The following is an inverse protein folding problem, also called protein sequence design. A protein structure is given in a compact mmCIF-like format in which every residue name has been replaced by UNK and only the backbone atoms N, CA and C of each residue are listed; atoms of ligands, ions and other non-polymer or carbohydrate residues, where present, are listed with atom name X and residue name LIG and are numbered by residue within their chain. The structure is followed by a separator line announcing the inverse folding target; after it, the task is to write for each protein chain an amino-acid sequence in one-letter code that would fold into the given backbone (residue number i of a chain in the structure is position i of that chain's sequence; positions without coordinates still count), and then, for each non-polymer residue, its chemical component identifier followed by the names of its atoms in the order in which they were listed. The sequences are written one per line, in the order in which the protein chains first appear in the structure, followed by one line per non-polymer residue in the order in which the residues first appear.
data_IF_606914618584
#
_entry.id   IF_606914618584
#
_cell.length_a   1.000
_cell.length_b   1.000
_cell.length_c   1.000
_cell.angle_alpha   90.00
_cell.angle_beta   90.00
_cell.angle_gamma   90.00
#
_symmetry.space_group_name_H-M   'P 1'
#
loop_
_entity.id
_entity.type
_entity.pdbx_description
1 polymer ?
#
# COMPACT_ATOMS: atom_id res chain seq x y z
N UNK A 1 16.87 -12.84 -6.96
CA UNK A 1 17.38 -11.79 -7.29
C UNK A 1 17.05 -11.42 -8.44
N UNK A 2 15.54 -11.68 -8.96
CA UNK A 2 15.76 -11.33 -10.22
C UNK A 2 14.37 -10.05 -10.98
N UNK A 3 14.64 -9.29 -9.52
CA UNK A 3 13.51 -8.13 -9.25
C UNK A 3 13.78 -6.73 -9.58
N UNK A 4 15.20 -6.17 -9.75
CA UNK A 4 15.93 -4.78 -10.11
C UNK A 4 16.30 -5.14 -11.69
N UNK A 5 16.03 -5.60 -12.47
CA UNK A 5 15.95 -5.01 -13.68
C UNK A 5 14.68 -5.04 -15.30
N UNK A 6 13.76 -5.53 -14.38
CA UNK A 6 12.47 -4.80 -15.12
C UNK A 6 12.10 -3.45 -15.51
N UNK A 7 12.85 -2.83 -16.40
CA UNK A 7 11.96 -1.17 -17.18
C UNK A 7 11.28 -0.65 -16.65
N UNK A 8 12.26 0.40 -15.62
CA UNK A 8 11.16 1.41 -15.02
C UNK A 8 10.28 2.22 -16.18
N UNK A 9 9.08 1.89 -16.10
CA UNK A 9 7.99 3.32 -16.13
C UNK A 9 7.96 4.32 -15.73
N UNK A 10 7.99 5.68 -16.94
CA UNK A 10 8.74 7.11 -16.33
C UNK A 10 7.52 7.55 -15.04
N UNK A 11 6.73 6.73 -14.61
CA UNK A 11 5.68 7.29 -13.30
C UNK A 11 6.61 7.79 -11.96
N UNK A 12 7.00 9.12 -11.96
CA UNK A 12 7.36 9.70 -10.78
C UNK A 12 5.89 8.88 -9.62
N UNK A 13 6.91 8.79 -8.57
CA UNK A 13 5.48 8.62 -7.44
C UNK A 13 5.28 9.70 -7.14
N UNK A 14 4.02 10.21 -7.14
CA UNK A 14 3.22 11.23 -6.53
C UNK A 14 2.56 11.46 -4.61
N UNK A 15 2.51 12.42 -4.32
CA UNK A 15 2.19 11.97 -3.04
C UNK A 15 1.21 11.42 -2.81
N UNK A 16 0.16 11.15 -3.25
CA UNK A 16 -1.43 10.46 -3.42
C UNK A 16 -1.14 8.93 -3.19
N UNK A 17 0.18 8.59 -3.95
CA UNK A 17 0.43 7.10 -4.02
C UNK A 17 0.79 6.71 -2.31
N UNK A 18 1.24 7.57 -1.66
CA UNK A 18 1.49 7.02 -0.35
C UNK A 18 0.68 6.01 0.52
N UNK A 19 -1.36 6.37 0.19
CA UNK A 19 -1.81 5.47 0.83
C UNK A 19 -2.67 4.65 -0.38
N UNK A 20 -2.31 4.39 -1.59
CA UNK A 20 -2.56 3.31 -2.19
C UNK A 20 -2.52 2.27 -2.15
N UNK A 21 -3.18 1.14 -2.83
CA UNK A 21 -3.09 -0.45 -2.12
C UNK A 21 -1.88 -1.10 -2.68
N UNK A 22 -1.19 -1.93 -2.47
CA UNK A 22 -0.71 -2.71 -2.98
C UNK A 22 -1.04 -4.41 -2.67
N UNK A 23 -1.26 -5.07 -4.07
CA UNK A 23 -2.03 -6.42 -3.31
C UNK A 23 -1.37 -7.46 -4.04
N UNK A 24 -0.93 -8.88 -3.05
CA UNK A 24 -0.73 -9.54 -3.18
C UNK A 24 -1.11 -10.78 -3.55
N UNK A 25 -0.77 -11.60 -4.27
CA UNK A 25 -1.76 -12.98 -4.78
C UNK A 25 -1.30 -13.94 -4.23
N UNK A 26 -1.58 -15.32 -3.28
CA UNK A 26 -1.09 -15.91 -2.85
C UNK A 26 -2.41 -17.27 -2.46
N UNK A 27 -2.10 -18.53 -2.29
CA UNK A 27 -2.91 -19.32 -1.92
C UNK A 27 -2.27 -20.28 -0.71
N UNK A 28 -3.41 -20.69 0.14
CA UNK A 28 -2.67 -21.87 1.25
C UNK A 28 -2.20 -22.74 0.97
N UNK A 29 -1.23 -23.27 1.02
CA UNK A 29 -0.30 -24.35 0.91
C UNK A 29 -0.79 -25.27 1.65
N UNK A 30 -0.18 -26.51 1.66
CA UNK A 30 -0.65 -27.66 2.08
C UNK A 30 0.01 -27.53 3.57
N UNK A 31 1.47 -26.84 3.43
CA UNK A 31 2.43 -26.36 4.62
C UNK A 31 2.17 -25.36 5.83
N UNK A 32 0.71 -25.07 5.23
CA UNK A 32 0.96 -23.34 6.11
C UNK A 32 -0.58 -24.20 7.00
N UNK A 33 -1.13 -25.54 6.66
CA UNK A 33 -2.39 -26.00 7.39
C UNK A 33 -1.82 -26.07 8.72
N UNK A 34 -2.71 -25.88 9.75
CA UNK A 34 -2.72 -26.48 10.85
C UNK A 34 -3.16 -27.67 11.29
N UNK A 35 -3.30 -28.35 12.65
CA UNK A 35 -4.13 -29.55 12.88
C UNK A 35 -5.36 -29.28 12.22
N UNK A 36 -6.63 -28.28 12.62
CA UNK A 36 -7.61 -28.34 12.35
C UNK A 36 -7.95 -28.14 10.17
N UNK A 37 -6.80 -28.21 9.94
CA UNK A 37 -6.63 -28.14 8.45
C UNK A 37 -7.11 -27.02 7.93
N UNK A 38 -7.15 -26.19 8.37
CA UNK A 38 -6.90 -24.51 7.86
C UNK A 38 -5.34 -23.83 8.02
N UNK A 39 -5.55 -22.76 7.65
CA UNK A 39 -4.12 -21.54 7.10
C UNK A 39 -4.23 -21.57 8.73
N UNK A 40 -2.59 -22.09 9.43
CA UNK A 40 -2.36 -21.32 10.73
C UNK A 40 -2.12 -20.07 10.95
N UNK A 41 -2.47 -19.42 11.86
CA UNK A 41 -2.46 -18.42 12.54
C UNK A 41 -1.11 -17.41 12.09
N UNK A 42 0.18 -18.40 12.45
CA UNK A 42 1.13 -17.94 12.40
C UNK A 42 1.46 -17.60 11.21
N UNK A 43 1.77 -18.40 10.26
CA UNK A 43 1.67 -17.96 8.76
C UNK A 43 1.02 -17.11 8.10
N UNK A 44 -0.08 -16.62 8.46
CA UNK A 44 -0.65 -14.89 8.24
C UNK A 44 0.72 -13.86 8.40
N UNK A 45 1.83 -14.03 9.53
CA UNK A 45 2.56 -12.77 9.82
C UNK A 45 3.74 -13.10 8.69
N UNK A 46 3.86 -14.26 7.99
CA UNK A 46 4.78 -14.64 7.06
C UNK A 46 4.50 -13.64 5.42
N UNK A 47 2.80 -13.96 5.11
CA UNK A 47 2.30 -13.35 4.16
C UNK A 47 2.43 -11.97 4.52
N UNK A 48 2.43 -11.23 5.53
CA UNK A 48 2.84 -9.74 6.00
C UNK A 48 3.77 -9.19 6.04
N UNK A 49 5.26 -10.14 6.04
CA UNK A 49 6.54 -9.72 5.36
C UNK A 49 6.62 -9.78 4.15
N UNK A 50 6.76 -10.72 3.60
CA UNK A 50 6.21 -10.74 1.72
C UNK A 50 5.11 -9.46 1.52
N UNK A 51 4.06 -8.87 1.63
CA UNK A 51 3.43 -7.98 1.36
C UNK A 51 3.70 -6.69 1.63
N UNK A 52 4.02 -6.45 2.54
CA UNK A 52 5.57 -5.27 3.79
C UNK A 52 6.60 -4.59 2.36
N UNK A 53 7.17 -5.90 2.32
CA UNK A 53 8.09 -5.75 1.27
C UNK A 53 8.39 -5.17 0.26
N UNK A 54 7.24 -6.16 -0.59
CA UNK A 54 6.64 -5.18 -1.70
C UNK A 54 6.42 -4.22 -1.80
N UNK A 55 4.80 -3.83 -0.77
CA UNK A 55 4.99 -2.02 -0.67
C UNK A 55 6.09 -1.40 -0.72
N UNK A 56 7.04 -1.79 0.82
CA UNK A 56 8.37 -0.83 1.09
C UNK A 56 9.29 -0.83 -0.41
N UNK A 57 8.93 -1.64 -0.63
CA UNK A 57 9.66 -1.36 -1.90
C UNK A 57 9.52 -0.78 -3.14
N UNK A 58 8.25 -0.35 -3.35
CA UNK A 58 7.50 0.45 -4.16
C UNK A 58 7.58 2.12 -3.73
N UNK A 59 6.94 2.54 -2.38
CA UNK A 59 7.23 3.95 -1.60
C UNK A 59 9.04 3.81 -1.43
N UNK A 60 9.60 3.53 -0.68
CA UNK A 60 10.46 3.43 -0.30
C UNK A 60 11.79 3.54 -0.71
N UNK A 61 11.99 2.75 -2.10
CA UNK A 61 13.06 2.21 -3.08
C UNK A 61 13.86 3.45 -2.89
N UNK A 62 14.08 4.50 -2.65
CA UNK A 62 15.18 5.70 -2.75
C UNK A 62 16.22 5.36 -1.42
N UNK A 63 15.35 5.51 0.00
CA UNK A 63 15.91 5.29 1.37
C UNK A 63 16.73 4.19 1.67
N UNK A 64 15.94 2.66 1.02
CA UNK A 64 15.80 1.15 1.12
C UNK A 64 17.03 1.21 0.45
N UNK A 65 17.31 1.26 -0.64
CA UNK A 65 18.52 1.18 -1.93
C UNK A 65 19.32 1.94 -2.22
N UNK A 66 19.52 3.40 -1.14
CA UNK A 66 20.25 4.63 -1.60
C UNK A 66 20.41 5.30 -2.62
N UNK A 67 18.82 4.73 -3.83
CA UNK A 67 18.64 5.64 -5.23
C UNK A 67 18.71 6.68 -4.62
N UNK A 68 19.74 7.38 -5.32
CA UNK A 68 20.00 9.52 -5.57
C UNK A 68 19.36 10.00 -3.74
N UNK A 69 19.39 9.35 -2.92
CA UNK A 69 19.21 9.60 -1.56
C UNK A 69 20.70 9.87 -1.09
N UNK A 70 21.17 10.67 -0.22
CA UNK A 70 21.94 10.52 0.64
C UNK A 70 22.29 10.36 1.88
N UNK A 71 20.50 9.51 1.89
CA UNK A 71 20.59 9.06 3.45
C UNK A 71 20.09 7.30 3.26
N UNK A 72 20.89 6.44 3.76
CA UNK A 72 20.07 5.08 3.82
C UNK A 72 19.37 4.52 5.20
N UNK A 73 18.12 4.94 4.99
CA UNK A 73 17.27 4.22 6.05
C UNK A 73 16.71 2.52 5.97
N UNK A 74 16.83 2.15 6.88
CA UNK A 74 15.99 0.59 6.86
C UNK A 74 14.45 0.93 7.30
N UNK A 75 13.34 0.12 7.51
CA UNK A 75 12.50 0.14 7.84
C UNK A 75 12.03 -0.78 8.36
N UNK A 76 11.99 -1.02 10.13
CA UNK A 76 12.26 -2.01 10.73
C UNK A 76 11.00 -1.88 11.53
N UNK A 77 10.76 -3.36 11.56
CA UNK A 77 8.68 -3.84 12.18
C UNK A 77 9.42 -3.71 13.76
N UNK A 78 8.42 -2.62 14.84
CA UNK A 78 8.31 -2.76 16.05
C UNK A 78 6.98 -3.69 16.30
N UNK A 79 6.18 -3.91 15.61
CA UNK A 79 4.87 -4.47 16.47
C UNK A 79 3.92 -5.25 15.31
N UNK A 80 3.12 -6.15 15.05
CA UNK A 80 2.35 -7.10 13.97
C UNK A 80 1.14 -7.18 14.98
N UNK A 81 0.19 -6.60 15.10
CA UNK A 81 -0.94 -7.11 15.58
C UNK A 81 -2.15 -7.33 15.09
N UNK A 82 -2.85 -8.86 14.32
CA UNK A 82 -3.24 -9.80 13.50
C UNK A 82 -4.85 -10.12 14.19
N UNK A 83 -5.84 -9.79 13.46
CA UNK A 83 -7.34 -10.55 14.22
C UNK A 83 -7.80 -11.54 12.76
N UNK A 84 -8.69 -12.72 13.17
CA UNK A 84 -8.67 -13.89 12.64
C UNK A 84 -10.22 -13.38 12.45
N UNK A 85 -11.20 -12.88 11.33
CA UNK A 85 -12.33 -12.79 11.12
C UNK A 85 -13.38 -14.68 10.56
N UNK A 86 -12.49 -15.17 10.06
CA UNK A 86 -12.82 -15.98 9.09
C UNK A 86 -11.35 -17.32 8.73
N UNK A 87 -11.61 -18.31 8.86
CA UNK A 87 -10.70 -19.40 8.28
C UNK A 87 -10.52 -19.63 6.48
N UNK A 88 -9.09 -19.68 6.43
CA UNK A 88 -8.52 -19.59 4.69
C UNK A 88 -8.76 -21.27 4.37
N UNK A 89 -9.07 -21.92 3.72
CA UNK A 89 -9.16 -23.40 3.81
C UNK A 89 -7.95 -23.54 2.66
N UNK A 90 -7.73 -24.85 3.22
CA UNK A 90 -6.64 -25.36 2.33
C UNK A 90 -6.32 -24.90 0.63
N UNK A 91 -5.30 -24.74 0.39
CA UNK A 91 -5.86 -24.31 -1.34
C UNK A 91 -6.10 -23.02 -1.71
N UNK A 92 -6.80 -22.57 -0.73
CA UNK A 92 -7.84 -21.16 -0.81
C UNK A 92 -6.88 -20.14 -1.52
N UNK A 93 -7.05 -19.58 -2.82
CA UNK A 93 -6.46 -18.18 -3.51
C UNK A 93 -7.44 -16.93 -2.09
N UNK A 94 -6.35 -16.29 -2.11
CA UNK A 94 -6.66 -14.90 -1.12
C UNK A 94 -5.58 -14.11 -2.12
N UNK A 95 -6.06 -12.69 -1.81
CA UNK A 95 -5.50 -12.06 -1.55
C UNK A 95 -4.54 -10.86 -0.48
N UNK A 96 -3.63 -10.25 -0.72
CA UNK A 96 -3.32 -10.03 0.71
C UNK A 96 -3.27 -8.26 0.58
N UNK A 97 -4.04 -7.13 0.55
CA UNK A 97 -4.11 -6.23 0.61
C UNK A 97 -3.95 -5.01 1.60
N UNK A 98 -2.05 -4.28 1.27
CA UNK A 98 -1.54 -4.06 2.09
C UNK A 98 -1.40 -2.24 1.63
N UNK A 99 -1.34 -1.51 2.43
CA UNK A 99 -1.54 0.05 2.34
C UNK A 99 -0.84 0.57 3.68
N UNK A 100 -0.15 2.16 3.52
CA UNK A 100 0.33 2.67 4.30
C UNK A 100 -0.90 3.34 4.94
N UNK A 101 -1.65 3.13 5.85
CA UNK A 101 -2.89 4.08 6.88
C UNK A 101 -2.76 5.47 7.24
N UNK A 102 -1.58 5.49 8.34
CA UNK A 102 -1.27 6.53 8.96
C UNK A 102 0.26 6.42 9.48
N UNK A 103 1.14 7.48 10.25
CA UNK A 103 2.15 8.14 10.72
C UNK A 103 1.96 8.66 11.72
N UNK A 104 2.87 8.81 12.69
CA UNK A 104 3.43 9.56 13.82
C UNK A 104 4.61 10.17 13.48
N UNK A 105 5.10 11.09 14.58
CA UNK A 105 6.69 11.39 14.59
C UNK A 105 7.36 10.57 14.72
N UNK A 106 7.67 9.27 15.11
CA UNK A 106 8.31 8.18 15.33
C UNK A 106 8.25 6.95 14.61
N UNK A 107 6.59 6.34 14.28
CA UNK A 107 6.19 5.40 13.63
C UNK A 107 5.57 5.60 12.62
N UNK A 108 5.57 4.61 11.26
CA UNK A 108 4.60 4.68 10.08
C UNK A 108 3.94 3.16 10.27
N UNK A 109 2.68 3.22 10.29
CA UNK A 109 1.75 2.02 10.22
C UNK A 109 1.36 1.64 9.04
N UNK A 110 1.14 -0.01 8.36
CA UNK A 110 0.79 -0.09 7.67
C UNK A 110 -0.94 -0.96 7.78
N UNK A 111 -1.78 -1.01 7.35
CA UNK A 111 -2.98 -1.93 7.28
C UNK A 111 -2.95 -2.92 6.02
N UNK A 112 -3.22 -4.19 6.64
CA UNK A 112 -3.13 -5.16 5.82
C UNK A 112 -4.73 -6.29 5.69
N UNK A 113 -5.56 -6.04 4.80
CA UNK A 113 -6.77 -7.12 4.69
C UNK A 113 -6.38 -8.64 3.84
N UNK A 114 -6.30 -9.90 4.60
CA UNK A 114 -6.57 -11.13 3.96
C UNK A 114 -8.11 -11.03 3.51
N UNK A 115 -8.11 -11.16 1.73
CA UNK A 115 -9.69 -11.03 0.79
C UNK A 115 -9.61 -12.23 0.32
N UNK A 116 -10.91 -12.32 0.30
CA UNK A 116 -11.69 -13.39 -0.55
C UNK A 116 -11.73 -12.81 -1.89
N UNK A 117 -10.99 -13.35 -3.04
CA UNK A 117 -11.15 -13.25 -4.16
C UNK A 117 -11.92 -13.84 -4.72
N UNK A 118 -13.13 -14.35 -4.49
CA UNK A 118 -13.95 -15.20 -5.34
C UNK A 118 -15.48 -14.11 -4.73
N UNK A 119 -15.13 -12.85 -3.48
CA UNK A 119 -15.99 -12.02 -3.57
C UNK A 119 -15.40 -10.69 -4.07
N UNK A 120 -14.45 -9.92 -4.01
CA UNK A 120 -14.03 -8.93 -4.58
C UNK A 120 -12.87 -9.34 -6.00
N UNK A 121 -13.18 -7.74 -6.59
CA UNK A 121 -12.15 -7.73 -7.52
C UNK A 121 -11.75 -6.18 -7.29
N UNK A 122 -10.54 -5.37 -7.55
CA UNK A 122 -10.03 -4.47 -7.71
C UNK A 122 -10.21 -3.86 -9.00
N UNK A 123 -10.80 -3.18 -8.57
CA UNK A 123 -11.28 -1.89 -9.85
C UNK A 123 -10.27 -1.17 -10.79
N UNK A 124 -9.27 -0.87 -10.18
CA UNK A 124 -8.13 -0.72 -11.85
C UNK A 124 -6.88 -0.16 -11.02
N UNK A 125 -5.62 -0.95 -12.08
CA UNK A 125 -4.47 -0.76 -11.33
C UNK A 125 -3.13 0.39 -11.93
N UNK A 126 -2.76 1.38 -11.25
CA UNK A 126 -1.95 2.50 -11.38
C UNK A 126 -0.37 2.24 -12.11
N UNK A 127 -0.03 1.08 -12.15
CA UNK A 127 1.68 0.63 -12.41
C UNK A 127 1.14 0.08 -13.27
N UNK A 128 0.58 -1.25 -13.62
CA UNK A 128 0.14 -1.89 -14.97
C UNK A 128 -0.37 -1.60 -16.53
N UNK A 129 -0.43 -0.15 -16.52
CA UNK A 129 -0.82 0.25 -17.97
C UNK A 129 -0.78 -0.35 -19.11
N UNK A 130 0.40 -1.55 -19.09
CA UNK A 130 1.10 -1.82 -20.00
C UNK A 130 0.69 -3.28 -20.94
N UNK A 131 -0.14 -3.88 -19.95
CA UNK A 131 0.03 -5.72 -20.58
C UNK A 131 -1.57 -6.01 -20.45
N UNK A 132 -1.38 -5.74 -21.79
CA UNK A 132 -2.98 -5.88 -22.61
C UNK A 132 -3.14 -7.59 -22.66
N UNK A 133 -3.58 -8.06 -21.61
CA UNK A 133 -4.73 -9.71 -21.67
C UNK A 133 -5.87 -8.93 -21.01
N UNK A 134 -6.80 -9.37 -22.06
CA UNK A 134 -8.17 -9.58 -22.42
C UNK A 134 -8.75 -9.88 -21.03
N UNK A 135 -8.61 -9.04 -19.87
CA UNK A 135 -9.60 -9.48 -19.15
C UNK A 135 -10.64 -8.39 -18.63
N UNK A 136 -11.53 -9.83 -18.82
CA UNK A 136 -12.89 -9.15 -18.64
C UNK A 136 -13.01 -8.04 -17.74
N UNK A 137 -13.50 -6.99 -17.61
CA UNK A 137 -13.86 -5.72 -16.94
C UNK A 137 -15.02 -6.99 -16.08
N UNK A 138 -14.77 -7.42 -14.99
CA UNK A 138 -15.75 -7.86 -14.46
C UNK A 138 -16.60 -6.99 -13.51
N UNK A 139 -17.54 -6.62 -14.37
CA UNK A 139 -19.02 -5.57 -14.05
C UNK A 139 -18.57 -6.15 -12.04
N UNK A 140 -18.50 -5.17 -11.25
CA UNK A 140 -19.06 -5.22 -9.49
C UNK A 140 -19.92 -5.98 -9.84
N UNK A 141 -20.74 -6.97 -9.28
CA UNK A 141 -22.15 -7.29 -8.82
C UNK A 141 -22.26 -6.35 -7.76
N UNK A 142 -23.79 -5.58 -8.47
CA UNK A 142 -24.68 -4.50 -7.26
C UNK A 142 -24.87 -5.22 -5.69
N UNK A 143 -24.10 -5.87 -5.19
CA UNK A 143 -24.65 -6.95 -4.00
C UNK A 143 -23.89 -5.54 -2.69
N UNK A 144 -24.02 -5.33 -2.07
CA UNK A 144 -23.67 -4.93 -0.66
C UNK A 144 -23.52 -5.82 -0.02
N UNK A 145 -22.52 -6.77 -0.10
CA UNK A 145 -21.86 -7.91 0.97
C UNK A 145 -21.43 -6.79 1.46
N UNK A 146 -22.29 -7.15 2.90
CA UNK A 146 -21.08 -6.33 4.40
C UNK A 146 -19.53 -7.24 4.06
N UNK A 147 -18.97 -6.24 4.68
CA UNK A 147 -17.16 -6.01 4.62
C UNK A 147 -17.05 -7.34 5.25
N UNK A 148 -18.06 -7.61 6.58
CA UNK A 148 -17.74 -9.31 7.27
C UNK A 148 -17.38 -10.12 6.38
N UNK A 149 -18.30 -10.45 5.44
CA UNK A 149 -17.87 -11.93 4.66
C UNK A 149 -16.80 -11.87 3.44
N UNK A 150 -15.70 -10.60 2.98
CA UNK A 150 -14.88 -10.56 2.35
C UNK A 150 -13.44 -10.53 2.75
N UNK A 151 -13.31 -9.97 4.16
CA UNK A 151 -11.93 -10.30 4.71
C UNK A 151 -12.19 -11.28 5.85
N UNK A 152 -11.10 -12.27 5.36
CA UNK A 152 -10.68 -13.11 6.50
C UNK A 152 -9.76 -13.27 7.64
N UNK A 153 -8.92 -11.98 7.76
CA UNK A 153 -7.85 -11.31 8.59
C UNK A 153 -7.53 -9.97 8.47
N UNK A 154 -7.66 -9.20 9.62
CA UNK A 154 -6.89 -7.62 9.31
C UNK A 154 -5.66 -7.68 9.79
N UNK A 155 -4.63 -7.24 9.33
CA UNK A 155 -3.37 -6.41 10.99
C UNK A 155 -3.10 -4.92 10.62
N UNK A 156 -2.17 -4.54 11.58
CA UNK A 156 -1.87 -3.70 11.54
C UNK A 156 -0.38 -3.73 11.95
N UNK A 157 0.56 -2.91 11.15
CA UNK A 157 2.03 -3.36 11.25
C UNK A 157 2.41 -2.13 11.36
N UNK A 158 3.48 -1.84 12.87
CA UNK A 158 3.98 -0.76 13.26
C UNK A 158 5.37 -0.64 13.06
N UNK A 159 6.08 0.39 12.35
CA UNK A 159 7.52 0.27 11.95
C UNK A 159 8.45 1.80 12.14
N UNK A 160 9.23 1.53 12.20
CA UNK A 160 10.37 2.94 12.38
C UNK A 160 11.27 3.14 11.35
N UNK A 161 11.88 3.85 10.68
CA UNK A 161 12.83 4.16 9.93
C UNK A 161 14.27 4.29 11.03
N UNK A 162 15.17 3.17 10.55
CA UNK A 162 16.10 3.40 11.38
C UNK A 162 17.71 3.65 9.94
N UNK A 163 18.52 5.02 10.83
CA UNK A 163 20.01 4.84 9.78
C UNK A 163 20.18 4.67 11.01
N UNK A 164 21.33 3.38 10.50
CA UNK A 164 22.09 2.69 11.65
C UNK A 164 21.05 3.05 13.80
N UNK A 165 21.70 3.05 14.39
CA UNK A 165 21.03 3.49 15.19
C UNK A 165 20.16 4.33 15.30
N UNK A 166 20.07 5.86 14.89
CA UNK A 166 19.17 6.36 14.45
C UNK A 166 17.85 6.59 14.68
N UNK A 167 16.65 7.05 14.76
CA UNK A 167 15.52 6.94 14.61
C UNK A 167 14.88 8.29 13.35
N UNK A 168 14.83 7.92 12.53
CA UNK A 168 14.67 9.13 11.37
C UNK A 168 12.85 8.87 11.55
N UNK A 169 12.62 9.99 10.87
CA UNK A 169 10.99 9.94 11.65
C UNK A 169 10.20 9.99 10.31
N UNK A 170 8.93 9.67 10.17
CA UNK A 170 8.08 8.94 8.99
C UNK A 170 8.11 10.19 8.08
N UNK A 171 7.85 11.88 8.50
CA UNK A 171 7.38 12.82 7.61
C UNK A 171 9.02 13.00 6.90
N UNK A 172 10.27 13.15 7.52
CA UNK A 172 11.28 13.12 6.75
C UNK A 172 11.76 11.84 5.75
N UNK A 173 11.65 10.95 6.02
CA UNK A 173 11.42 9.56 5.19
C UNK A 173 10.72 9.91 4.05
N UNK A 174 9.86 10.37 3.96
CA UNK A 174 8.36 10.54 2.78
C UNK A 174 8.79 11.55 1.77
N UNK A 175 9.79 13.01 2.88
CA UNK A 175 10.16 13.83 1.92
C UNK A 175 10.90 13.69 0.89
N UNK A 176 12.13 12.53 1.42
CA UNK A 176 13.22 12.28 0.49
C UNK A 176 12.60 11.12 -0.51
N UNK A 177 11.74 10.79 -0.18
CA UNK A 177 11.37 9.54 -1.33
C UNK A 177 10.39 10.14 -2.23
N UNK A 178 9.85 11.47 -1.93
CA UNK A 178 9.05 12.49 -2.63
C UNK A 178 7.93 12.43 -2.43
N UNK A 179 7.08 11.54 -1.40
CA UNK A 179 6.18 11.37 -1.25
C UNK A 179 5.17 12.21 -0.20
N UNK A 180 5.91 13.25 0.25
CA UNK A 180 5.27 14.56 0.57
C UNK A 180 6.35 15.91 0.61
N UNK A 181 5.41 17.07 0.24
CA UNK A 181 6.18 18.25 -0.33
C UNK A 181 7.27 18.74 0.99
N UNK A 182 8.56 19.01 0.28
CA UNK A 182 9.46 19.32 1.33
C UNK A 182 8.75 20.74 1.75
N UNK A 183 9.32 21.39 2.87
CA UNK A 183 9.03 22.55 3.24
C UNK A 183 9.95 23.81 2.69
N UNK A 184 9.26 24.46 1.56
CA UNK A 184 9.68 25.24 0.79
C UNK A 184 11.08 26.62 1.19
N UNK A 185 11.86 25.63 0.91
CA UNK A 185 13.18 26.53 1.60
C UNK A 185 13.20 27.41 -0.17
N UNK A 186 13.57 28.93 0.46
CA UNK A 186 13.04 30.31 -0.07
C UNK A 186 13.65 30.11 -1.15
N UNK A 187 13.52 29.78 -2.58
CA UNK A 187 14.52 29.85 -3.77
C UNK A 187 14.54 31.37 -4.03
N UNK A 188 15.58 31.48 -4.52
CA UNK A 188 16.40 32.93 -4.96
C UNK A 188 15.50 33.03 -6.38
N UNK A 189 15.21 34.20 -6.38
CA UNK A 189 14.31 34.27 -7.50
C UNK A 189 15.03 33.97 -8.71
N UNK A 190 14.44 33.55 -10.09
CA UNK A 190 15.01 33.72 -10.86
C UNK A 190 13.44 34.65 -11.64
N UNK A 191 13.08 35.25 -12.59
CA UNK A 191 13.25 36.11 -13.37
C UNK A 191 11.95 35.26 -14.50
N UNK A 192 10.79 35.91 -14.83
CA UNK A 192 10.17 35.42 -16.13
C UNK A 192 9.96 36.06 -17.07
N UNK A 193 10.55 35.88 -18.45
CA UNK A 193 9.81 36.24 -19.49
C UNK A 193 8.90 34.91 -20.51
N UNK A 194 8.06 35.63 -21.28
CA UNK A 194 6.66 35.16 -21.99
C UNK A 194 7.08 34.89 -23.57
N UNK A 195 6.48 33.70 -23.64
CA UNK A 195 5.81 33.18 -25.01
C UNK A 195 4.80 32.42 -25.47
N UNK A 196 4.16 32.68 -26.43
CA UNK A 196 3.02 32.34 -27.14
C UNK A 196 2.43 30.94 -27.66
N UNK A 197 1.12 30.45 -27.53
CA UNK A 197 0.70 29.74 -28.46
C UNK A 197 0.65 28.24 -27.88
N UNK A 198 -0.83 28.36 -27.71
CA UNK A 198 -1.70 27.24 -28.27
C UNK A 198 -1.50 25.85 -28.16
N UNK A 199 -1.93 24.76 -27.38
CA UNK A 199 -2.30 23.20 -27.34
C UNK A 199 -3.33 23.11 -26.60
N UNK A 200 -4.56 23.40 -26.43
CA UNK A 200 -5.24 22.48 -25.91
C UNK A 200 -5.47 21.17 -26.07
N UNK A 201 -5.14 20.06 -24.99
CA UNK A 201 -5.73 19.06 -24.99
C UNK A 201 -6.57 18.12 -23.61
N UNK A 202 -7.44 18.83 -23.33
CA UNK A 202 -8.45 18.09 -22.79
C UNK A 202 -8.25 16.24 -22.75
N UNK A 203 -7.97 15.79 -22.04
CA UNK A 203 -8.33 14.63 -22.22
C UNK A 203 -8.32 13.53 -21.04
N UNK A 204 -9.01 13.12 -19.93
CA UNK A 204 -9.54 12.22 -20.00
C UNK A 204 -9.54 11.11 -18.29
N UNK A 205 -8.78 11.36 -16.95
CA UNK A 205 -9.27 10.32 -16.37
C UNK A 205 -9.60 11.27 -15.70
N UNK A 206 -10.43 11.31 -14.84
CA UNK A 206 -11.74 11.91 -13.84
C UNK A 206 -10.82 11.23 -12.43
N UNK A 207 -9.71 11.20 -12.25
CA UNK A 207 -9.33 11.17 -10.59
C UNK A 207 -8.78 12.52 -10.13
N UNK A 208 -10.01 12.58 -8.87
CA UNK A 208 -9.73 13.70 -8.12
C UNK A 208 -8.43 13.81 -7.60
N UNK A 209 -7.37 14.77 -7.98
CA UNK A 209 -6.41 14.88 -7.45
C UNK A 209 -6.11 14.96 -5.52
N UNK A 210 -5.63 14.43 -4.96
CA UNK A 210 -5.57 14.61 -2.92
C UNK A 210 -4.83 16.39 -3.02
N UNK A 211 -5.15 16.62 -2.13
CA UNK A 211 -4.79 17.95 -1.66
C UNK A 211 -4.05 17.55 -0.27
N UNK A 212 -3.31 18.10 -0.07
CA UNK A 212 -1.84 18.15 1.07
C UNK A 212 -2.83 18.19 2.54
N UNK A 213 -3.69 18.84 2.08
CA UNK A 213 -4.85 19.42 3.54
C UNK A 213 -5.64 17.58 3.22
N UNK A 214 -6.22 17.46 2.59
CA UNK A 214 -7.05 15.72 2.24
C UNK A 214 -6.20 14.74 3.17
N UNK A 215 -4.71 14.82 2.28
CA UNK A 215 -3.92 13.44 3.07
C UNK A 215 -3.77 13.59 4.48
N UNK A 216 -3.55 15.27 4.90
CA UNK A 216 -3.19 15.23 6.58
C UNK A 216 -4.56 14.90 7.32
N UNK A 217 -5.59 15.38 6.75
CA UNK A 217 -6.88 15.05 7.22
C UNK A 217 -6.86 13.60 7.30
N UNK A 218 -6.58 12.77 6.41
CA UNK A 218 -6.94 11.39 6.35
C UNK A 218 -5.80 10.75 7.42
N UNK A 219 -4.63 11.17 7.36
CA UNK A 219 -3.79 10.39 8.16
C UNK A 219 -4.02 11.02 9.39
N UNK A 220 -4.55 11.72 10.00
CA UNK A 220 -4.94 11.93 11.15
C UNK A 220 -5.99 11.17 11.91
N UNK A 221 -7.14 11.20 10.85
CA UNK A 221 -8.00 10.45 10.82
C UNK A 221 -7.99 8.57 11.01
N UNK A 222 -7.34 8.39 10.57
CA UNK A 222 -6.67 6.66 10.54
C UNK A 222 -5.72 6.26 11.95
N UNK A 223 -5.17 7.53 12.41
CA UNK A 223 -3.99 7.55 13.40
C UNK A 223 -4.93 6.75 14.81
N UNK A 224 -5.86 7.15 15.49
CA UNK A 224 -6.34 6.64 16.38
C UNK A 224 -6.75 4.68 15.97
N UNK A 225 -7.26 4.78 14.39
CA UNK A 225 -7.98 3.34 14.14
C UNK A 225 -6.40 2.11 13.94
N UNK A 226 -5.51 2.75 13.74
CA UNK A 226 -4.49 2.03 13.52
C UNK A 226 -3.35 1.80 14.43
N UNK A 227 -3.72 2.90 15.84
CA UNK A 227 -3.49 2.53 17.32
C UNK A 227 -3.97 1.70 18.28
N UNK A 228 -5.13 1.06 17.66
CA UNK A 228 -5.92 0.23 18.08
C UNK A 228 -7.04 0.83 19.12
N UNK A 229 -6.98 2.04 19.02
CA UNK A 229 -7.70 2.64 20.25
C UNK A 229 -9.40 3.06 19.95
N UNK A 230 -9.88 2.48 18.69
CA UNK A 230 -10.78 2.15 17.98
C UNK A 230 -11.83 1.05 17.99
N UNK A 231 -10.81 -0.23 18.75
CA UNK A 231 -10.88 -1.40 18.62
C UNK A 231 -10.57 -1.90 16.83
N UNK A 232 -11.19 -3.33 16.32
CA UNK A 232 -10.90 -3.75 15.48
C UNK A 232 -11.94 -3.52 14.19
N UNK A 233 -12.95 -3.66 14.76
CA UNK A 233 -13.96 -3.17 13.90
C UNK A 233 -13.64 -1.71 12.57
N UNK A 234 -12.92 -0.99 13.54
CA UNK A 234 -12.92 0.25 12.55
C UNK A 234 -11.75 0.25 12.22
N UNK A 235 -10.83 -1.21 12.25
CA UNK A 235 -9.75 -1.30 11.38
C UNK A 235 -10.12 -2.14 10.23
N UNK A 236 -11.26 -2.99 10.61
CA UNK A 236 -11.83 -3.68 8.85
C UNK A 236 -12.24 -2.49 8.27
N UNK A 237 -13.19 -1.81 8.89
CA UNK A 237 -13.84 -0.55 7.77
C UNK A 237 -12.81 0.50 6.87
N UNK A 238 -11.54 0.20 7.14
CA UNK A 238 -10.84 0.49 6.48
C UNK A 238 -10.73 -0.31 4.84
N UNK A 239 -11.04 -1.25 4.86
CA UNK A 239 -11.37 -2.29 4.07
C UNK A 239 -11.69 -1.55 2.77
N UNK A 240 -12.21 -0.73 1.60
CA UNK A 240 -12.84 -0.42 0.55
C UNK A 240 -12.39 -1.27 -0.60
N UNK A 241 -13.55 -1.75 -1.71
CA UNK A 241 -13.41 -2.12 -2.71
C UNK A 241 -12.77 -1.58 -3.90
N UNK A 242 -13.08 0.04 -3.89
CA UNK A 242 -13.01 0.85 -5.16
C UNK A 242 -11.67 1.18 -5.14
N UNK A 243 -11.02 0.55 -4.26
CA UNK A 243 -9.61 1.55 -4.49
C UNK A 243 -8.85 1.71 -5.16
N UNK A 244 -8.01 2.39 -6.11
CA UNK A 244 -6.80 2.67 -6.51
C UNK A 244 -5.86 1.66 -6.11
N UNK A 245 -5.07 0.22 -7.07
CA UNK A 245 -4.26 -0.59 -6.77
C UNK A 245 -2.94 0.07 -7.66
N UNK A 246 -1.80 0.76 -6.34
CA UNK A 246 -0.75 1.04 -6.98
C UNK A 246 0.12 -0.22 -7.88
N UNK A 247 0.04 -1.67 -7.27
CA UNK A 247 0.89 -2.73 -7.82
C UNK A 247 0.56 -3.94 -7.84
N UNK A 248 0.76 -5.13 -8.31
CA UNK A 248 0.29 -6.38 -8.05
C UNK A 248 1.45 -7.00 -7.94
N UNK A 249 1.63 -7.81 -6.96
CA UNK A 249 2.38 -9.42 -6.87
C UNK A 249 2.06 -10.18 -7.16
N UNK A 250 2.64 -11.36 -7.91
CA UNK A 250 1.75 -12.79 -7.65
C UNK A 250 3.02 -13.36 -7.41
N UNK A 251 3.16 -14.08 -6.21
CA UNK A 251 3.25 -15.25 -5.46
C UNK A 251 3.70 -16.65 -6.94
N UNK A 252 5.01 -17.02 -6.63
CA UNK A 252 5.59 -18.25 -7.58
C UNK A 252 4.43 -19.08 -7.72
N UNK A 253 3.32 -19.64 -6.63
CA UNK A 253 2.50 -21.09 -6.45
C UNK A 253 1.46 -20.39 -6.88
N UNK A 254 0.96 -19.26 -7.79
CA UNK A 254 -0.33 -18.62 -8.17
C UNK A 254 -0.83 -19.57 -9.42
#
# INVERSE_FOLDING_TARGET
MGYLTRRRSGYALQQRHIFLLAVVRSRSSATEGDFNIHKSNSTYITDLDVSRAHLSGLLFAPILLQIKSSVHCNLIVSAISCTFHREIKPFQRYEIWTRVASWDDKWIYMVTHFVDTSKSCPSCYVMQAHTSTNRKMRVPAPHKKEHHEVVFASAVTRMVFKSGRLTVPPKRALEICGLLSAPAAESPMATSCPGPGAGVTESATGFNEWTVEEMAVYKETNLPIVRLERGWDAVRELFREDQSVLAEYRDFMW
#
